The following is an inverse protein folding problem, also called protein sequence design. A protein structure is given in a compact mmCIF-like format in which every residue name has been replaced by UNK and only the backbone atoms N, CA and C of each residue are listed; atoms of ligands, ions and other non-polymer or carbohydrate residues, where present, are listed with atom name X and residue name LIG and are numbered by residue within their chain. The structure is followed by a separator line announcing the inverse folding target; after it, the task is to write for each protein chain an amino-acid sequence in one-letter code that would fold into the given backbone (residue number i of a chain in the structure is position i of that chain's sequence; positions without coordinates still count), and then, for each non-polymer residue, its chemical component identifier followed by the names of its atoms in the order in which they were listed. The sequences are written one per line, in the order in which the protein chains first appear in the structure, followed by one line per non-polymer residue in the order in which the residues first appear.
data_IF_805884420741
#
_entry.id   IF_805884420741
#
_cell.length_a   1.000
_cell.length_b   1.000
_cell.length_c   1.000
_cell.angle_alpha   90.00
_cell.angle_beta   90.00
_cell.angle_gamma   90.00
#
_symmetry.space_group_name_H-M   'P 1'
#
loop_
_entity.id
_entity.type
_entity.pdbx_description
1 polymer ?
#
# COMPACT_ATOMS: atom_id res chain seq x y z
N UNK A 1 -9.94 -18.80 12.29
CA UNK A 1 -9.53 -18.61 11.58
C UNK A 1 -7.72 -17.28 11.28
N UNK A 2 -7.09 -17.39 11.14
CA UNK A 2 -6.26 -15.80 11.11
C UNK A 2 -7.18 -14.91 10.44
N UNK A 3 -7.65 -13.77 11.05
CA UNK A 3 -7.65 -12.24 10.50
C UNK A 3 -6.12 -11.88 10.33
N UNK A 4 -6.52 -11.80 8.89
CA UNK A 4 -6.02 -10.93 8.08
C UNK A 4 -5.38 -9.45 8.19
N UNK A 5 -4.93 -8.96 9.06
CA UNK A 5 -4.92 -7.11 8.98
C UNK A 5 -4.28 -6.60 7.86
N UNK A 6 -4.80 -5.90 7.38
CA UNK A 6 -4.08 -5.07 6.27
C UNK A 6 -3.53 -4.16 7.05
N UNK A 7 -1.96 -3.78 6.48
CA UNK A 7 -1.50 -3.02 6.96
C UNK A 7 -0.99 -2.12 5.69
N UNK A 8 -1.13 -0.65 6.09
CA UNK A 8 -0.85 0.24 4.81
C UNK A 8 0.39 0.85 5.38
N UNK A 9 1.44 1.21 4.36
CA UNK A 9 2.62 2.07 4.37
C UNK A 9 2.99 2.94 3.11
N UNK A 10 3.11 4.17 3.31
CA UNK A 10 3.39 5.67 2.83
C UNK A 10 4.85 5.67 2.20
N UNK A 11 4.87 5.49 1.30
CA UNK A 11 6.16 5.93 1.28
C UNK A 11 6.29 7.35 0.42
N UNK A 12 6.72 8.20 0.84
CA UNK A 12 6.77 9.71 -0.13
C UNK A 12 8.38 9.45 -0.92
N UNK A 13 8.30 9.84 -2.27
CA UNK A 13 9.46 10.38 -2.86
C UNK A 13 10.05 11.39 -3.54
N UNK A 14 11.11 12.06 -2.89
CA UNK A 14 12.21 13.22 -3.16
C UNK A 14 11.39 13.52 -4.52
N UNK A 15 11.04 14.89 -4.82
CA UNK A 15 10.96 15.23 -6.20
C UNK A 15 12.33 15.81 -6.84
N UNK A 16 13.60 15.70 -6.05
CA UNK A 16 14.79 16.47 -6.41
C UNK A 16 15.50 14.80 -6.55
N UNK A 17 15.03 13.53 -6.57
CA UNK A 17 15.75 12.57 -6.92
C UNK A 17 15.81 12.55 -8.34
N UNK A 18 17.34 11.95 -8.93
CA UNK A 18 17.60 11.18 -10.48
C UNK A 18 16.34 10.15 -10.36
N UNK A 19 16.29 9.98 -11.61
CA UNK A 19 15.45 8.45 -11.93
C UNK A 19 16.77 7.30 -12.07
N UNK A 20 17.44 7.50 -11.85
CA UNK A 20 18.85 6.32 -11.48
C UNK A 20 18.59 5.82 -10.19
N UNK A 21 18.27 6.80 -8.98
CA UNK A 21 18.60 6.71 -7.45
C UNK A 21 17.13 6.51 -7.34
N UNK A 22 15.82 6.62 -7.83
CA UNK A 22 14.58 6.33 -7.77
C UNK A 22 14.15 4.92 -7.61
N UNK A 23 14.95 4.08 -8.80
CA UNK A 23 14.75 2.38 -8.84
C UNK A 23 15.56 2.01 -7.28
N UNK A 24 16.64 2.50 -7.34
CA UNK A 24 17.49 2.24 -5.74
C UNK A 24 16.41 2.59 -4.69
N UNK A 25 15.81 3.57 -4.72
CA UNK A 25 15.18 4.20 -3.61
C UNK A 25 13.77 3.43 -3.14
N UNK A 26 13.48 3.24 -4.41
CA UNK A 26 11.97 2.64 -4.28
C UNK A 26 12.53 1.14 -3.21
N UNK A 27 13.07 0.58 -3.92
CA UNK A 27 13.39 -1.19 -3.67
C UNK A 27 13.43 -1.10 -2.42
N UNK A 28 14.65 0.42 -1.99
CA UNK A 28 15.26 0.22 -0.20
C UNK A 28 13.63 0.42 0.54
N UNK A 29 12.77 1.71 0.10
CA UNK A 29 11.91 2.00 0.87
C UNK A 29 11.05 0.89 1.00
N UNK A 30 9.98 0.54 0.18
CA UNK A 30 9.71 -0.90 0.02
C UNK A 30 9.90 -1.87 0.89
N UNK A 31 11.36 -1.98 0.45
CA UNK A 31 11.78 -3.41 1.48
C UNK A 31 11.88 -2.85 3.09
N UNK A 32 12.10 -1.70 3.49
CA UNK A 32 12.13 -1.35 4.70
C UNK A 32 10.65 -1.20 5.10
N UNK A 33 9.92 -1.26 4.63
CA UNK A 33 8.38 -1.17 5.36
C UNK A 33 8.00 -2.45 5.18
N UNK A 34 8.35 -3.72 4.62
CA UNK A 34 8.19 -4.96 4.43
C UNK A 34 8.61 -5.73 5.14
N UNK A 35 9.87 -5.35 5.64
CA UNK A 35 10.70 -5.92 6.70
C UNK A 35 9.73 -5.46 8.39
N UNK A 36 8.68 -4.57 8.69
CA UNK A 36 8.41 -3.96 9.69
C UNK A 36 6.57 -5.01 9.58
N UNK A 37 6.39 -5.78 8.40
CA UNK A 37 5.16 -6.36 8.27
C UNK A 37 5.06 -8.35 8.60
N UNK A 38 4.39 -8.77 9.58
CA UNK A 38 4.38 -10.03 9.79
C UNK A 38 3.86 -10.69 8.56
N UNK A 39 3.75 -11.71 8.36
CA UNK A 39 3.66 -12.98 7.61
C UNK A 39 1.93 -13.41 7.04
N UNK A 40 0.97 -12.70 8.48
CA UNK A 40 -0.34 -12.90 8.94
C UNK A 40 -0.76 -11.79 8.60
N UNK A 41 -0.26 -10.21 7.70
CA UNK A 41 -0.58 -8.96 7.58
C UNK A 41 -0.60 -8.99 5.71
N UNK A 42 -1.35 -8.26 5.52
CA UNK A 42 -1.72 -7.86 3.87
C UNK A 42 -0.77 -6.33 3.90
N UNK A 43 0.27 -6.40 3.23
CA UNK A 43 1.08 -5.15 3.09
C UNK A 43 0.28 -4.24 1.68
N UNK A 44 0.01 -3.21 1.60
CA UNK A 44 -0.27 -2.36 0.76
C UNK A 44 0.97 -1.37 0.97
N UNK A 45 1.26 -0.90 -0.44
CA UNK A 45 2.70 0.11 -0.23
C UNK A 45 1.79 1.35 -1.34
N UNK A 46 1.93 2.29 -0.40
CA UNK A 46 1.23 3.75 -1.14
C UNK A 46 2.31 4.50 -1.60
N UNK A 47 2.83 4.97 -2.72
CA UNK A 47 4.39 5.32 -3.34
C UNK A 47 3.45 6.99 -4.04
N UNK A 48 3.75 8.04 -3.04
CA UNK A 48 3.55 9.02 -3.41
C UNK A 48 4.96 9.67 -4.15
N UNK A 49 4.65 10.22 -5.59
CA UNK A 49 5.30 10.38 -6.56
C UNK A 49 5.50 11.60 -7.04
N UNK A 50 6.60 12.93 -7.04
CA UNK A 50 5.99 14.36 -7.49
C UNK A 50 5.47 13.33 -9.48
N UNK A 51 4.46 14.41 -9.58
CA UNK A 51 4.40 14.48 -11.16
C UNK A 51 5.48 14.69 -12.07
N UNK A 52 6.09 15.70 -11.80
CA UNK A 52 7.49 16.05 -12.53
C UNK A 52 8.52 14.90 -12.51
N UNK A 53 8.58 14.40 -11.74
CA UNK A 53 8.73 13.08 -11.62
C UNK A 53 8.68 12.12 -11.84
N UNK A 54 7.59 11.73 -11.87
CA UNK A 54 6.44 10.70 -12.45
C UNK A 54 6.74 10.49 -14.52
N UNK A 55 6.79 12.08 -14.99
CA UNK A 55 7.03 12.31 -16.14
C UNK A 55 8.23 12.16 -16.61
N UNK A 56 8.89 12.19 -15.94
CA UNK A 56 10.92 12.39 -16.18
C UNK A 56 11.78 10.69 -15.85
N UNK A 57 10.33 10.08 -15.15
CA UNK A 57 11.06 8.55 -15.51
C UNK A 57 10.32 7.68 -16.09
N UNK A 58 9.31 8.06 -16.45
CA UNK A 58 8.07 7.22 -16.89
C UNK A 58 7.63 6.20 -16.42
N UNK A 59 6.15 6.55 -16.37
CA UNK A 59 5.30 5.46 -15.46
C UNK A 59 5.75 3.41 -16.09
N UNK A 60 6.14 3.63 -17.28
CA UNK A 60 7.34 1.79 -17.19
C UNK A 60 8.32 1.62 -16.16
N UNK A 61 9.08 2.85 -15.97
CA UNK A 61 9.65 2.51 -15.30
C UNK A 61 9.43 2.53 -13.50
N UNK A 62 8.49 3.05 -13.36
CA UNK A 62 7.61 2.50 -11.75
C UNK A 62 7.03 1.15 -12.03
N UNK A 63 6.34 1.37 -12.82
CA UNK A 63 5.57 -0.13 -13.24
C UNK A 63 6.63 -1.66 -13.32
N UNK A 64 7.82 -1.38 -13.97
CA UNK A 64 8.71 -2.78 -14.10
C UNK A 64 9.46 -2.51 -12.71
N UNK A 65 9.83 -1.30 -11.75
CA UNK A 65 10.74 -1.14 -10.40
C UNK A 65 9.64 -2.17 -9.86
N UNK A 66 8.22 -1.75 -9.64
CA UNK A 66 7.03 -1.89 -8.36
C UNK A 66 6.62 -3.92 -8.84
N UNK A 67 6.59 -4.04 -9.94
CA UNK A 67 6.82 -5.51 -10.45
C UNK A 67 7.91 -6.38 -9.92
N UNK A 68 9.25 -6.02 -10.21
CA UNK A 68 10.49 -6.62 -9.80
C UNK A 68 10.66 -6.50 -8.09
N UNK A 69 9.92 -5.50 -7.54
CA UNK A 69 9.98 -5.48 -6.07
C UNK A 69 8.58 -6.71 -5.68
N UNK A 70 7.47 -6.64 -5.85
CA UNK A 70 6.87 -7.47 -5.52
C UNK A 70 6.79 -9.10 -6.01
N UNK A 71 8.01 -9.04 -6.88
CA UNK A 71 8.16 -10.56 -7.92
C UNK A 71 9.37 -10.94 -6.36
N UNK A 72 9.96 -10.11 -5.83
CA UNK A 72 11.45 -10.50 -5.24
C UNK A 72 10.77 -10.67 -3.47
N UNK A 73 9.80 -9.85 -3.46
CA UNK A 73 9.47 -9.84 -1.26
C UNK A 73 7.53 -10.24 -1.46
N UNK A 74 7.55 -11.28 -1.40
CA UNK A 74 6.06 -12.53 -1.24
C UNK A 74 5.25 -11.55 -0.21
N UNK A 75 5.69 -10.61 0.72
CA UNK A 75 5.20 -9.70 1.84
C UNK A 75 4.54 -8.92 1.29
N UNK A 76 4.58 -7.75 0.08
CA UNK A 76 4.27 -7.45 -0.67
C UNK A 76 3.11 -7.70 -1.56
N UNK A 77 2.47 -7.50 -1.16
CA UNK A 77 0.91 -7.74 -1.77
C UNK A 77 0.48 -7.29 -2.84
N UNK A 78 0.37 -5.74 -2.37
CA UNK A 78 0.27 -4.45 -3.68
C UNK A 78 0.85 -3.44 -3.57
N UNK A 79 1.63 -2.44 -4.98
CA UNK A 79 1.94 -1.18 -4.58
C UNK A 79 1.09 -0.48 -5.68
N UNK A 80 0.57 0.63 -5.35
CA UNK A 80 0.32 1.47 -5.50
C UNK A 80 0.87 2.88 -5.96
N UNK A 81 1.32 3.74 -7.03
CA UNK A 81 1.61 4.84 -7.24
C UNK A 81 1.12 5.82 -7.65
N UNK A 82 1.03 6.94 -6.57
CA UNK A 82 0.49 7.84 -6.76
C UNK A 82 1.03 9.23 -6.98
N UNK A 83 0.93 9.64 -8.09
CA UNK A 83 1.57 11.00 -8.70
C UNK A 83 0.66 12.32 -8.60
N UNK A 84 1.64 13.13 -7.56
CA UNK A 84 1.61 14.21 -6.73
C UNK A 84 1.96 15.09 -8.07
N UNK A 85 0.81 16.39 -8.34
CA UNK A 85 1.11 17.37 -8.53
C UNK A 85 2.34 18.41 -7.89
N UNK A 86 3.13 18.98 -8.20
CA UNK A 86 4.37 19.81 -7.29
C UNK A 86 4.74 18.78 -6.17
N UNK A 87 5.47 19.58 -5.13
CA UNK A 87 6.07 19.39 -4.20
C UNK A 87 4.99 18.14 -3.28
N UNK A 88 6.47 17.38 -3.00
CA UNK A 88 5.59 16.52 -1.42
C UNK A 88 5.63 16.82 -0.55
N UNK A 89 4.87 17.46 0.49
CA UNK A 89 4.74 18.11 1.45
C UNK A 89 4.09 17.34 2.69
N UNK A 90 4.43 17.51 3.93
CA UNK A 90 3.51 16.37 4.62
C UNK A 90 2.01 16.80 4.80
N UNK A 91 1.53 17.94 4.23
CA UNK A 91 0.33 17.60 4.23
C UNK A 91 -0.45 17.15 3.27
N UNK A 92 0.30 17.10 1.95
CA UNK A 92 0.11 15.81 0.68
C UNK A 92 -0.25 14.65 1.33
N UNK A 93 1.11 14.44 1.68
CA UNK A 93 1.16 13.14 2.38
C UNK A 93 -0.10 12.68 3.05
N UNK A 94 -0.30 13.76 4.27
CA UNK A 94 -1.27 13.51 5.02
C UNK A 94 -3.03 13.36 4.57
N UNK A 95 -2.78 13.90 3.51
CA UNK A 95 -4.29 14.10 2.30
C UNK A 95 -4.17 12.55 1.93
N UNK A 96 -3.21 12.13 1.16
CA UNK A 96 -2.90 10.86 0.47
C UNK A 96 -3.66 9.74 1.56
N UNK A 97 -2.34 9.87 2.91
CA UNK A 97 -3.20 8.80 4.12
C UNK A 97 -4.57 9.24 4.34
N UNK A 98 -5.24 10.41 4.45
CA UNK A 98 -6.40 9.88 5.31
C UNK A 98 -7.45 9.78 3.98
N UNK A 99 -7.49 10.27 2.32
CA UNK A 99 -8.00 9.49 1.98
C UNK A 99 -7.51 7.82 1.71
N UNK A 100 -6.44 7.19 1.74
CA UNK A 100 -6.40 5.86 1.74
C UNK A 100 -7.01 5.56 2.74
N UNK A 101 -6.62 5.85 3.93
CA UNK A 101 -7.31 5.07 5.24
C UNK A 101 -9.21 5.22 5.15
N UNK A 102 -9.57 5.72 4.59
CA UNK A 102 -11.18 5.83 4.18
C UNK A 102 -11.53 5.26 3.23
N UNK A 103 -10.77 4.44 2.05
CA UNK A 103 -10.59 3.81 0.92
C UNK A 103 -10.43 2.63 1.71
N UNK A 104 -9.86 2.05 2.39
CA UNK A 104 -9.14 0.93 3.37
C UNK A 104 -10.38 0.54 4.20
N UNK A 105 -11.21 1.77 5.52
CA UNK A 105 -12.05 1.17 5.83
C UNK A 105 -13.08 0.92 5.40
N UNK A 106 -13.36 1.57 4.09
CA UNK A 106 -14.56 0.92 3.06
C UNK A 106 -14.44 -0.68 2.79
N UNK A 107 -13.05 -0.67 2.26
CA UNK A 107 -12.80 -1.99 1.94
C UNK A 107 -12.66 -3.03 3.14
N UNK A 108 -12.20 -2.46 3.75
CA UNK A 108 -11.68 -3.17 5.21
C UNK A 108 -13.53 -3.89 5.88
N UNK A 109 -14.51 -2.87 5.89
CA UNK A 109 -15.70 -3.22 6.26
C UNK A 109 -16.01 -4.47 5.46
N UNK A 110 -15.51 -4.61 4.28
CA UNK A 110 -16.38 -5.76 3.30
C UNK A 110 -15.43 -7.17 3.43
N UNK A 111 -14.27 -7.09 4.35
CA UNK A 111 -13.57 -8.12 4.78
C UNK A 111 -14.26 -8.71 6.50
N UNK A 112 -14.81 -7.64 7.15
CA UNK A 112 -15.25 -8.24 8.15
C UNK A 112 -17.17 -8.34 7.88
N UNK A 113 -17.03 -8.33 6.90
CA UNK A 113 -18.95 -8.69 6.65
C UNK A 113 -19.26 -10.11 5.75
N UNK A 114 -18.12 -11.02 6.07
CA UNK A 114 -18.19 -12.13 6.14
C UNK A 114 -18.23 -13.33 7.43
N UNK A 115 -18.09 -12.03 8.42
CA UNK A 115 -18.11 -13.35 9.60
C UNK A 115 -19.63 -12.84 10.26
N UNK A 116 -20.84 -12.54 10.27
CA UNK A 116 -22.42 -12.67 10.72
C UNK A 116 -22.76 -13.40 9.82
N UNK A 117 -23.26 -14.45 9.24
CA UNK A 117 -24.13 -15.09 9.31
C UNK A 117 -23.54 -16.47 9.30
N UNK A 118 -23.41 -17.13 10.69
CA UNK A 118 -23.69 -18.02 11.10
C UNK A 118 -23.32 -18.66 12.72
N UNK A 119 -24.38 -18.46 13.66
CA UNK A 119 -24.47 -19.04 14.80
C UNK A 119 -25.84 -19.52 14.90
N UNK A 120 -26.68 -20.48 14.15
CA UNK A 120 -27.24 -21.20 14.67
C UNK A 120 -26.85 -22.52 15.57
N UNK A 121 -27.09 -23.11 16.57
CA UNK A 121 -28.63 -23.71 17.06
C UNK A 121 -29.20 -23.79 18.53
N UNK A 122 -30.52 -23.17 18.57
CA UNK A 122 -31.09 -24.36 19.67
C UNK A 122 -32.54 -24.24 19.15
N UNK A 123 -32.40 -25.46 19.02
CA UNK A 123 -33.63 -26.80 19.13
C UNK A 123 -33.62 -27.25 20.07
N UNK A 124 -34.78 -26.89 21.29
CA UNK A 124 -35.29 -28.10 21.91
C UNK A 124 -36.72 -27.62 22.77
N UNK A 125 -37.53 -28.06 22.19
CA UNK A 125 -39.01 -28.46 23.04
C UNK A 125 -39.20 -29.44 23.88
N UNK A 126 -39.81 -29.18 24.78
CA UNK A 126 -41.25 -29.60 25.06
C UNK A 126 -42.22 -28.69 25.43
#
# INVERSE_FOLDING_TARGET
MDKKRIRVSHVAIPGNLSVLKLKSHLRTAIADVAKGSDDTEILLVKVLVPQVLGLRAGEKLFDKVLQGIVDKDSRVRRVSVEFVDGEITADKIAASEARTQKEIDAYGHLLEDEEDEEDGPDGTAP
#
